data_IF_812033521961
#
_entry.id   IF_812033521961
#
_cell.length_a   1.000
_cell.length_b   1.000
_cell.length_c   1.000
_cell.angle_alpha   90.00
_cell.angle_beta   90.00
_cell.angle_gamma   90.00
#
_symmetry.space_group_name_H-M   'P 1'
#
loop_
_entity.id
_entity.type
_entity.pdbx_description
1 polymer ?
#
# COMPACT_ATOMS: atom_id res chain seq x y z
N UNK A 1 4.46 9.70 13.06
CA UNK A 1 4.43 11.15 12.24
C UNK A 1 5.14 11.23 11.00
N UNK A 2 5.77 9.93 10.66
CA UNK A 2 6.68 9.51 9.30
C UNK A 2 6.47 8.80 8.83
N UNK A 3 4.96 8.65 8.46
CA UNK A 3 4.38 7.57 7.62
C UNK A 3 4.19 8.52 6.35
N UNK A 4 4.06 7.30 5.29
CA UNK A 4 3.80 8.42 3.79
C UNK A 4 3.19 6.85 2.94
N UNK A 5 2.08 7.86 2.13
CA UNK A 5 1.88 6.93 0.99
C UNK A 5 1.90 7.17 -0.18
N UNK A 6 2.09 6.28 -1.18
CA UNK A 6 3.07 6.03 -2.08
C UNK A 6 2.00 5.90 -2.97
N UNK A 7 1.19 6.93 -4.27
CA UNK A 7 0.30 6.54 -5.04
C UNK A 7 0.53 6.97 -6.58
N UNK A 8 0.47 5.80 -7.64
CA UNK A 8 0.89 6.13 -8.72
C UNK A 8 0.12 7.55 -9.43
N UNK A 9 0.63 8.28 -10.08
CA UNK A 9 -0.57 9.33 -11.04
C UNK A 9 -0.51 8.89 -12.39
N UNK A 10 0.82 8.62 -12.67
CA UNK A 10 0.97 8.25 -14.69
C UNK A 10 2.04 7.42 -14.50
N UNK A 11 2.36 7.86 -15.75
CA UNK A 11 3.52 6.48 -16.41
C UNK A 11 4.69 6.90 -15.30
N UNK A 12 5.46 6.02 -14.59
CA UNK A 12 6.52 6.53 -13.55
C UNK A 12 6.76 7.41 -12.58
N UNK A 13 5.59 8.02 -12.66
CA UNK A 13 5.16 9.33 -11.64
C UNK A 13 4.36 8.85 -10.32
N UNK A 14 4.79 9.58 -8.98
CA UNK A 14 3.92 8.72 -8.02
C UNK A 14 3.75 10.28 -7.43
N UNK A 15 2.60 10.25 -6.58
CA UNK A 15 2.63 11.53 -5.13
C UNK A 15 3.14 10.26 -4.13
N UNK A 16 3.71 11.63 -2.88
CA UNK A 16 4.14 11.08 -2.00
C UNK A 16 3.11 11.87 -0.93
N UNK A 17 2.74 11.17 -0.23
CA UNK A 17 1.44 11.83 0.60
C UNK A 17 1.37 11.27 2.38
N UNK A 18 1.92 12.96 2.95
CA UNK A 18 1.25 11.94 4.34
C UNK A 18 0.49 11.71 4.79
N UNK A 19 1.01 10.59 5.77
CA UNK A 19 -0.32 10.00 6.42
C UNK A 19 -1.33 10.67 7.49
N UNK A 20 -0.36 11.53 8.31
CA UNK A 20 -0.44 12.31 9.09
C UNK A 20 -1.40 13.93 9.03
N UNK A 21 -1.22 14.35 7.32
CA UNK A 21 -1.79 15.79 7.11
C UNK A 21 -2.67 15.60 5.83
N UNK A 22 -2.51 14.58 5.07
CA UNK A 22 -2.98 14.23 3.61
C UNK A 22 -2.74 15.64 2.60
N UNK A 23 -1.46 15.70 2.61
CA UNK A 23 -0.61 16.66 1.82
C UNK A 23 0.69 16.40 1.67
N UNK A 24 1.34 16.63 0.23
CA UNK A 24 2.32 15.92 -0.28
C UNK A 24 3.79 16.88 -0.82
N UNK A 25 4.55 16.02 -0.55
CA UNK A 25 5.85 16.00 -0.98
C UNK A 25 6.10 17.00 -2.24
N UNK A 26 5.98 18.64 -2.02
CA UNK A 26 6.40 19.86 -3.34
C UNK A 26 7.56 20.20 -3.11
N UNK A 27 8.20 20.37 -4.23
CA UNK A 27 9.21 21.04 -4.62
C UNK A 27 8.69 22.52 -4.00
N UNK A 28 9.54 23.12 -2.97
CA UNK A 28 8.96 24.57 -3.42
C UNK A 28 9.05 25.75 -4.60
N UNK A 29 7.55 26.26 -4.52
CA UNK A 29 7.86 27.42 -5.97
C UNK A 29 7.82 26.72 -7.22
N UNK A 30 7.60 25.08 -6.71
CA UNK A 30 8.22 24.58 -8.70
C UNK A 30 9.57 24.74 -9.26
N UNK A 31 10.47 24.99 -8.29
CA UNK A 31 11.92 25.06 -8.28
C UNK A 31 12.75 23.97 -9.52
N UNK A 32 13.26 24.36 -10.02
CA UNK A 32 14.40 23.44 -10.75
C UNK A 32 15.62 23.81 -10.44
N UNK A 33 15.94 24.45 -9.54
CA UNK A 33 17.22 25.04 -9.04
C UNK A 33 17.59 23.96 -7.89
N UNK A 34 18.90 23.54 -7.55
CA UNK A 34 19.79 22.43 -6.77
C UNK A 34 19.50 23.70 -5.69
N UNK A 35 19.33 22.68 -4.43
CA UNK A 35 18.97 23.37 -2.91
C UNK A 35 17.67 23.93 -3.10
N UNK A 36 16.43 23.83 -3.61
CA UNK A 36 15.20 24.14 -3.11
C UNK A 36 14.42 22.88 -2.65
N UNK A 37 14.22 23.89 -1.32
CA UNK A 37 13.56 23.16 -0.21
C UNK A 37 12.33 22.52 -0.72
N UNK A 38 12.36 21.00 -0.04
CA UNK A 38 10.90 20.28 -0.13
C UNK A 38 9.72 20.47 1.02
N UNK A 39 8.88 21.14 1.07
CA UNK A 39 8.14 20.97 1.87
C UNK A 39 6.41 19.86 1.76
N UNK A 40 5.74 20.01 2.26
CA UNK A 40 3.95 19.28 2.48
C UNK A 40 3.15 20.65 1.60
N UNK A 41 2.57 20.53 0.39
CA UNK A 41 1.45 20.95 -0.16
C UNK A 41 0.43 20.43 -0.40
N UNK A 42 -0.74 21.22 -0.40
CA UNK A 42 -1.68 20.57 -1.00
C UNK A 42 -1.70 19.65 -1.96
N UNK A 43 -2.47 18.86 -2.45
CA UNK A 43 -2.27 18.48 -4.02
C UNK A 43 -2.70 19.40 -5.23
N UNK A 44 -2.21 19.30 -6.03
CA UNK A 44 -2.55 20.06 -7.33
C UNK A 44 -2.03 19.92 -8.41
N UNK A 45 -1.11 18.74 -8.53
CA UNK A 45 -1.41 17.52 -10.02
C UNK A 45 0.15 18.49 -10.72
N UNK A 46 0.83 19.57 -9.93
CA UNK A 46 1.83 19.81 -10.40
C UNK A 46 2.95 19.35 -10.74
N UNK A 47 3.63 19.50 -11.56
CA UNK A 47 5.48 18.62 -11.74
C UNK A 47 6.27 18.47 -10.42
N UNK A 48 5.91 19.75 -9.48
CA UNK A 48 6.60 19.87 -8.23
C UNK A 48 6.12 18.74 -7.27
N UNK A 49 5.16 18.46 -7.52
CA UNK A 49 4.47 17.13 -6.91
C UNK A 49 4.68 15.43 -7.24
N UNK A 50 5.05 15.25 -8.19
CA UNK A 50 5.53 14.34 -9.16
C UNK A 50 7.25 13.93 -9.09
N UNK A 51 7.23 13.01 -8.50
CA UNK A 51 8.35 11.77 -7.83
C UNK A 51 8.01 10.50 -8.77
N UNK A 52 9.77 10.05 -9.38
CA UNK A 52 10.07 8.95 -9.67
C UNK A 52 11.25 8.12 -9.20
N UNK A 53 10.94 6.68 -8.75
CA UNK A 53 11.82 6.29 -7.43
C UNK A 53 12.75 5.34 -9.22
N UNK A 54 14.19 5.83 -8.79
CA UNK A 54 15.13 5.15 -9.84
C UNK A 54 16.19 3.96 -8.24
N UNK A 55 16.17 2.40 -9.14
CA UNK A 55 16.92 1.71 -8.17
C UNK A 55 18.46 2.48 -8.07
N UNK A 56 18.47 2.20 -6.71
CA UNK A 56 20.03 2.92 -6.32
C UNK A 56 20.68 1.41 -5.88
N UNK A 57 20.61 0.41 -6.26
CA UNK A 57 21.06 -0.77 -5.49
C UNK A 57 20.95 -1.07 -4.10
N UNK A 58 21.52 -2.03 -3.65
CA UNK A 58 20.83 -2.50 -2.20
C UNK A 58 19.48 -2.38 -1.21
N UNK A 59 18.42 -2.18 -2.44
CA UNK A 59 16.92 -2.08 -1.57
C UNK A 59 17.23 -0.94 -1.34
N UNK A 60 17.95 -0.13 -1.76
CA UNK A 60 17.81 1.88 -1.93
C UNK A 60 17.18 2.63 -3.18
N UNK A 61 16.74 3.39 -3.02
CA UNK A 61 16.20 4.43 -4.09
C UNK A 61 16.60 5.70 -4.16
N UNK A 62 17.02 6.17 -5.80
CA UNK A 62 16.68 7.85 -6.05
C UNK A 62 15.53 7.99 -5.99
N UNK A 63 15.03 9.35 -4.90
CA UNK A 63 13.18 10.03 -5.80
C UNK A 63 13.96 11.10 -6.52
N UNK A 64 13.78 11.17 -7.81
CA UNK A 64 13.71 11.95 -8.73
C UNK A 64 12.53 12.71 -8.74
N UNK A 65 12.78 13.84 -8.65
CA UNK A 65 11.40 14.87 -9.23
C UNK A 65 11.55 15.24 -10.40
N UNK A 66 9.97 15.41 -11.01
CA UNK A 66 9.61 15.48 -12.18
C UNK A 66 10.14 16.65 -12.88
N UNK A 67 10.77 18.02 -12.17
CA UNK A 67 11.43 19.02 -12.41
C UNK A 67 12.75 18.78 -12.73
N UNK A 68 13.60 17.32 -12.28
CA UNK A 68 14.93 17.32 -12.93
C UNK A 68 16.06 16.67 -12.09
N UNK A 69 15.57 17.68 -10.93
CA UNK A 69 16.63 17.56 -9.20
C UNK A 69 16.64 16.21 -8.56
N UNK A 70 16.92 15.56 -7.84
CA UNK A 70 16.54 14.32 -6.94
C UNK A 70 16.85 14.92 -5.23
N UNK A 71 15.82 14.04 -4.99
CA UNK A 71 15.48 14.43 -2.85
C UNK A 71 16.96 14.30 -2.54
N UNK A 72 17.49 15.07 -1.56
CA UNK A 72 18.78 15.46 -0.97
C UNK A 72 18.58 15.73 0.36
N UNK A 73 19.19 15.16 1.29
CA UNK A 73 19.74 15.49 3.00
C UNK A 73 20.68 16.90 2.68
N UNK A 74 20.48 18.09 2.85
CA UNK A 74 21.54 19.10 2.89
C UNK A 74 22.90 18.69 3.80
N UNK A 75 23.74 19.31 2.70
CA UNK A 75 25.07 18.88 2.93
C UNK A 75 25.46 17.42 3.52
N UNK A 76 25.23 16.69 2.93
CA UNK A 76 24.50 14.88 3.68
C UNK A 76 24.94 15.17 4.95
N UNK A 77 24.62 16.17 5.83
CA UNK A 77 24.43 16.09 7.45
C UNK A 77 23.39 14.82 7.98
N UNK A 78 24.35 14.19 8.85
CA UNK A 78 23.64 13.06 10.01
C UNK A 78 22.96 13.98 11.11
N UNK A 79 23.07 15.12 11.24
CA UNK A 79 22.41 15.83 12.23
C UNK A 79 21.16 15.77 12.46
N UNK A 80 20.40 15.65 13.31
CA UNK A 80 18.65 16.24 13.88
C UNK A 80 18.45 17.32 13.30
N UNK A 81 17.20 17.05 12.64
CA UNK A 81 16.62 18.58 12.10
C UNK A 81 17.26 18.95 10.96
N UNK A 82 18.16 18.24 10.40
CA UNK A 82 18.89 19.05 9.02
C UNK A 82 17.74 18.79 7.47
N UNK A 83 17.96 19.77 7.44
CA UNK A 83 16.82 19.97 6.05
C UNK A 83 17.00 18.83 5.10
N UNK A 84 15.70 18.68 4.32
CA UNK A 84 15.59 17.96 2.73
C UNK A 84 15.50 18.66 1.73
N UNK A 85 15.96 18.70 0.73
CA UNK A 85 16.11 19.32 -0.43
C UNK A 85 15.81 18.49 -1.65
N UNK A 86 15.95 19.49 -2.99
CA UNK A 86 15.72 18.92 -4.32
C UNK A 86 17.59 19.21 -4.65
N UNK A 87 18.47 18.47 -5.21
CA UNK A 87 19.56 18.76 -5.53
C UNK A 87 20.02 17.43 -6.99
N UNK A 88 21.48 18.36 -7.70
CA UNK A 88 21.81 17.95 -8.45
C UNK A 88 21.96 16.37 -8.63
N UNK A 89 21.46 15.39 -9.53
CA UNK A 89 21.83 14.18 -8.77
C UNK A 89 23.36 13.83 -9.06
N UNK A 90 23.89 13.43 -8.28
CA UNK A 90 25.26 13.12 -8.01
C UNK A 90 25.64 11.44 -7.32
N UNK A 91 24.60 10.98 -7.14
CA UNK A 91 25.25 9.57 -6.32
C UNK A 91 25.45 9.13 -4.95
N UNK A 92 25.22 10.47 -4.09
CA UNK A 92 25.89 10.66 -3.21
C UNK A 92 25.21 9.74 -1.76
N UNK A 93 25.75 9.56 -1.00
CA UNK A 93 24.56 8.91 0.34
C UNK A 93 23.22 9.65 0.66
N UNK A 94 24.00 10.81 0.48
CA UNK A 94 22.42 12.11 0.77
C UNK A 94 21.46 11.75 0.23
N UNK A 95 21.78 11.27 -1.09
CA UNK A 95 20.61 11.20 -2.22
C UNK A 95 19.80 9.51 -2.17
N UNK A 96 20.00 8.38 -1.01
CA UNK A 96 20.08 7.60 -1.39
C UNK A 96 19.14 6.87 0.40
N UNK A 97 17.95 6.57 -0.31
CA UNK A 97 16.36 6.33 0.36
C UNK A 97 15.98 5.54 0.56
N UNK A 98 15.92 4.37 1.76
CA UNK A 98 15.21 3.01 2.10
C UNK A 98 13.98 3.25 1.98
N UNK A 99 13.16 2.47 1.37
CA UNK A 99 11.65 2.83 1.29
C UNK A 99 10.99 1.48 2.69
N UNK A 100 10.82 1.74 3.52
CA UNK A 100 10.45 0.36 4.48
C UNK A 100 9.05 0.51 4.46
N UNK A 101 8.14 -0.59 4.03
CA UNK A 101 6.99 -0.94 4.16
C UNK A 101 6.48 -0.59 5.75
N UNK A 102 5.80 0.53 6.13
CA UNK A 102 5.13 0.55 7.49
C UNK A 102 4.41 -0.54 7.67
N UNK A 103 4.86 -1.99 8.26
CA UNK A 103 3.18 -3.02 8.57
C UNK A 103 2.05 -2.35 7.93
N UNK A 104 1.43 -2.87 6.32
CA UNK A 104 0.64 -2.97 6.69
C UNK A 104 0.04 -4.39 7.59
N UNK A 105 -1.33 -3.84 8.65
CA UNK A 105 -1.78 -5.29 9.90
C UNK A 105 -1.76 -5.88 8.43
N UNK A 106 -0.61 -6.87 8.42
CA UNK A 106 -0.65 -7.98 7.81
C UNK A 106 -1.61 -8.85 8.69
N UNK A 107 -3.36 -8.89 8.60
CA UNK A 107 -4.06 -9.54 9.14
C UNK A 107 -3.40 -11.22 9.05
N UNK A 108 -2.41 -11.11 10.37
CA UNK A 108 -1.43 -12.71 10.52
C UNK A 108 -3.15 -13.88 9.83
N UNK A 109 -2.91 -14.53 8.75
CA UNK A 109 -3.78 -15.02 8.35
C UNK A 109 -3.93 -16.34 9.46
N UNK A 110 -2.36 -16.77 9.93
CA UNK A 110 -2.14 -17.77 11.35
C UNK A 110 -2.84 -16.88 12.10
N UNK A 111 -3.60 -17.98 12.78
CA UNK A 111 -4.16 -17.64 14.35
C UNK A 111 -5.59 -18.41 14.54
N UNK A 112 -6.22 -18.05 15.94
CA UNK A 112 -7.26 -18.13 16.09
C UNK A 112 -8.40 -17.69 15.28
N UNK A 113 -9.87 -18.06 14.57
CA UNK A 113 -10.74 -17.37 14.03
C UNK A 113 -11.71 -16.56 15.40
N UNK A 114 -12.12 -15.25 14.78
CA UNK A 114 -13.15 -14.54 16.22
C UNK A 114 -14.68 -14.22 15.38
N UNK A 115 -14.74 -15.05 14.24
CA UNK A 115 -15.85 -14.78 13.51
C UNK A 115 -16.55 -15.82 13.81
N UNK A 116 -18.11 -15.66 13.59
CA UNK A 116 -18.86 -16.73 13.48
C UNK A 116 -19.72 -17.05 12.35
N UNK A 117 -20.01 -18.16 12.49
CA UNK A 117 -20.67 -19.08 10.76
C UNK A 117 -21.89 -17.80 10.37
N UNK A 118 -22.22 -17.10 11.40
CA UNK A 118 -23.46 -16.26 10.56
C UNK A 118 -22.60 -14.73 10.50
N UNK A 119 -21.52 -14.37 10.51
CA UNK A 119 -20.77 -13.11 10.37
C UNK A 119 -20.67 -13.50 8.98
N UNK A 120 -20.11 -14.72 9.09
CA UNK A 120 -19.53 -15.61 7.31
C UNK A 120 -20.88 -15.38 6.44
N UNK A 121 -22.03 -15.77 6.66
CA UNK A 121 -23.00 -16.04 6.31
C UNK A 121 -23.16 -14.85 5.82
N UNK A 122 -23.25 -14.07 6.95
CA UNK A 122 -23.98 -12.32 6.29
C UNK A 122 -22.71 -11.72 5.36
N UNK A 123 -21.61 -11.88 5.51
CA UNK A 123 -20.22 -11.18 4.80
C UNK A 123 -20.43 -11.68 3.22
N UNK A 124 -20.70 -13.14 2.79
CA UNK A 124 -21.30 -13.53 1.68
C UNK A 124 -22.80 -13.24 1.11
N UNK A 125 -23.47 -13.16 1.80
CA UNK A 125 -24.84 -12.69 1.00
C UNK A 125 -24.39 -11.01 0.95
N UNK A 126 -23.80 -10.19 1.43
CA UNK A 126 -23.68 -8.66 1.33
C UNK A 126 -22.61 -8.65 -0.05
N UNK A 127 -22.00 -9.69 -0.62
CA UNK A 127 -21.11 -9.02 -1.54
C UNK A 127 -21.07 -10.45 -2.48
N UNK A 128 -21.89 -11.39 -2.36
CA UNK A 128 -22.24 -12.74 -3.46
C UNK A 128 -23.12 -11.67 -4.29
N UNK A 129 -22.51 -11.30 -5.58
CA UNK A 129 -23.28 -11.01 -7.29
C UNK A 129 -24.63 -12.10 -7.78
N UNK A 130 -24.09 -13.77 -7.34
CA UNK A 130 -24.40 -14.75 -7.65
C UNK A 130 -24.53 -15.60 -6.63
N UNK A 131 -25.73 -16.65 -7.06
CA UNK A 131 -26.18 -17.71 -6.18
C UNK A 131 -25.18 -18.28 -5.26
N UNK A 132 -25.44 -19.18 -4.64
CA UNK A 132 -24.63 -19.77 -3.80
C UNK A 132 -24.29 -21.04 -4.68
N UNK A 133 -23.08 -21.02 -5.41
CA UNK A 133 -22.53 -22.10 -6.40
C UNK A 133 -22.48 -23.42 -6.20
N UNK A 134 -22.31 -24.03 -5.19
CA UNK A 134 -22.41 -25.53 -4.62
C UNK A 134 -23.45 -26.07 -3.76
N UNK A 135 -24.65 -25.48 -3.98
CA UNK A 135 -25.79 -26.09 -3.97
C UNK A 135 -26.03 -27.55 -3.99
N UNK A 136 -25.53 -28.03 -5.06
CA UNK A 136 -25.53 -29.17 -5.18
C UNK A 136 -24.32 -30.24 -4.49
N UNK A 137 -23.63 -29.69 -3.86
CA UNK A 137 -22.28 -30.51 -3.03
C UNK A 137 -22.98 -31.17 -1.70
N UNK A 138 -22.71 -31.93 -1.73
CA UNK A 138 -23.33 -33.11 -0.59
C UNK A 138 -22.71 -33.05 0.62
N UNK A 139 -21.58 -32.35 1.00
CA UNK A 139 -20.74 -31.73 2.01
C UNK A 139 -21.34 -30.92 2.11
N UNK A 140 -21.68 -29.43 1.21
CA UNK A 140 -21.92 -28.00 1.72
C UNK A 140 -23.02 -27.62 0.82
N UNK A 141 -24.14 -27.96 1.43
CA UNK A 141 -25.25 -28.05 0.06
C UNK A 141 -25.75 -26.62 0.38
N UNK A 142 -25.82 -25.88 1.50
CA UNK A 142 -25.86 -24.54 1.68
C UNK A 142 -24.68 -23.75 2.34
N UNK A 143 -24.77 -22.34 1.99
CA UNK A 143 -23.90 -21.15 2.76
C UNK A 143 -23.65 -21.40 3.76
N UNK A 144 -25.02 -22.04 5.18
CA UNK A 144 -24.37 -21.85 6.26
C UNK A 144 -23.47 -23.07 6.45
N UNK A 145 -23.59 -24.39 5.76
CA UNK A 145 -22.90 -25.34 5.99
C UNK A 145 -21.41 -25.36 5.89
N UNK A 146 -21.25 -24.33 3.99
CA UNK A 146 -20.46 -23.84 3.98
C UNK A 146 -19.42 -23.09 4.30
N UNK A 147 -19.80 -22.49 5.60
CA UNK A 147 -19.16 -21.26 6.30
C UNK A 147 -18.77 -22.15 7.49
N UNK A 148 -19.48 -23.30 7.95
CA UNK A 148 -19.29 -24.12 9.26
C UNK A 148 -18.31 -24.90 8.93
N UNK A 149 -17.87 -25.68 7.67
CA UNK A 149 -16.41 -26.32 7.41
C UNK A 149 -15.34 -25.49 6.98
N UNK A 150 -15.21 -24.28 6.57
CA UNK A 150 -14.55 -23.13 6.58
C UNK A 150 -13.68 -22.96 7.84
N UNK A 151 -14.87 -22.74 8.61
CA UNK A 151 -14.79 -22.65 10.28
C UNK A 151 -13.71 -23.81 10.84
N UNK A 152 -14.18 -24.90 10.47
CA UNK A 152 -14.06 -25.65 11.72
C UNK A 152 -12.13 -26.38 11.28
N UNK A 153 -12.23 -26.47 9.65
CA UNK A 153 -10.80 -26.70 8.93
C UNK A 153 -10.23 -25.89 9.27
N UNK A 154 -10.10 -24.14 9.21
CA UNK A 154 -9.18 -23.12 9.43
C UNK A 154 -8.90 -23.11 11.22
N UNK A 155 -9.53 -23.85 11.88
CA UNK A 155 -9.30 -24.16 13.35
C UNK A 155 -8.13 -25.18 13.37
N UNK A 156 -8.41 -26.04 12.35
CA UNK A 156 -7.70 -27.28 12.67
C UNK A 156 -6.43 -27.08 12.24
N UNK A 157 -6.24 -25.81 11.00
CA UNK A 157 -5.52 -25.45 10.24
C UNK A 157 -4.02 -24.19 10.88
N UNK A 158 -4.54 -23.82 11.78
CA UNK A 158 -4.49 -22.81 12.95
C UNK A 158 -4.46 -21.90 11.52
N UNK A 159 -5.23 -21.49 10.81
CA UNK A 159 -5.13 -20.31 10.02
C UNK A 159 -6.92 -19.69 10.18
N UNK A 160 -6.81 -18.14 10.27
CA UNK A 160 -7.99 -17.55 10.44
C UNK A 160 -9.12 -17.53 9.33
N UNK A 161 -10.35 -18.02 9.94
CA UNK A 161 -11.59 -18.49 8.77
C UNK A 161 -12.05 -17.41 7.75
N UNK A 162 -12.12 -16.10 8.91
CA UNK A 162 -12.40 -14.99 8.13
C UNK A 162 -11.29 -14.34 6.81
N UNK A 163 -10.19 -14.97 7.16
CA UNK A 163 -8.98 -14.71 5.42
C UNK A 163 -9.48 -15.47 4.79
N UNK A 164 -8.97 -16.68 5.11
CA UNK A 164 -9.06 -17.73 3.82
C UNK A 164 -10.48 -17.65 3.14
N UNK A 165 -11.76 -17.26 4.07
CA UNK A 165 -13.27 -17.18 3.07
C UNK A 165 -13.33 -15.89 2.25
N UNK A 166 -12.93 -15.03 3.00
CA UNK A 166 -12.94 -13.74 2.15
C UNK A 166 -12.14 -13.52 0.68
N UNK A 167 -10.99 -14.75 0.96
CA UNK A 167 -10.31 -15.30 -0.63
C UNK A 167 -11.11 -15.96 -1.21
N UNK A 168 -11.28 -16.93 -0.64
CA UNK A 168 -12.31 -17.54 -1.56
C UNK A 168 -13.79 -17.35 -2.15
N UNK A 169 -14.61 -15.76 -1.44
CA UNK A 169 -15.40 -15.12 -1.97
C UNK A 169 -15.06 -14.18 -3.30
N UNK A 170 -14.13 -13.83 -3.04
CA UNK A 170 -13.08 -12.55 -4.10
C UNK A 170 -12.92 -14.10 -5.44
N UNK A 171 -12.63 -15.06 -5.08
CA UNK A 171 -11.95 -15.80 -6.21
C UNK A 171 -13.14 -16.23 -7.11
N UNK A 172 -14.69 -16.41 -6.43
CA UNK A 172 -15.89 -17.13 -7.16
C UNK A 172 -16.38 -15.29 -7.57
N UNK A 173 -16.35 -14.18 -6.55
CA UNK A 173 -17.20 -13.04 -7.59
C UNK A 173 -16.53 -12.19 -8.03
N UNK A 174 -15.16 -12.44 -8.74
CA UNK A 174 -14.73 -11.71 -9.65
C UNK A 174 -15.20 -12.44 -11.16
N UNK A 175 -14.78 -11.34 -11.88
CA UNK A 175 -14.98 -11.63 -13.31
C UNK A 175 -13.62 -12.55 -14.10
N UNK A 176 -14.05 -13.91 -14.09
CA UNK A 176 -12.80 -14.33 -14.74
C UNK A 176 -12.20 -13.53 -16.03
N UNK A 177 -11.12 -13.38 -16.11
CA UNK A 177 -10.18 -12.50 -16.93
C UNK A 177 -10.80 -13.43 -18.49
N UNK A 178 -11.35 -13.08 -19.30
CA UNK A 178 -11.23 -13.56 -20.58
C UNK A 178 -9.87 -13.52 -21.91
#
# INVERSE_FOLDING_TARGET
>A
AQEFEIEKVSDGYYKIESKLSGKVLDVANGSRTAGANVWQYSWNGSDAQLWRFVDAGDGKYYIQSKLGTVLDVTSASAAAGTNVQTYTFNQSTAQKWTLLETEKTLYSIMGKTNVSVSQMVKFYKNKATVSYPYSNVSEAPTIEKFCQIYKEESEVEGVKAEVAFAQACLLYTSPSPR
#
